data_IF_910846128479
#
_entry.id   IF_910846128479
#
_cell.length_a   1.000
_cell.length_b   1.000
_cell.length_c   1.000
_cell.angle_alpha   90.00
_cell.angle_beta   90.00
_cell.angle_gamma   90.00
#
_symmetry.space_group_name_H-M   'P 1'
#
loop_
_entity.id
_entity.type
_entity.pdbx_description
1 polymer ?
#
# COMPACT_ATOMS: atom_id res chain seq x y z
N UNK A 1 -21.00 -9.28 -2.05
CA UNK A 1 -20.86 -8.84 -0.79
C UNK A 1 -19.12 -9.22 -0.52
N UNK A 2 -18.68 -8.02 -0.06
CA UNK A 2 -17.17 -8.50 0.44
C UNK A 2 -17.15 -9.04 1.64
N UNK A 3 -16.51 -10.60 1.11
CA UNK A 3 -16.28 -11.87 2.61
C UNK A 3 -15.21 -10.96 3.20
N UNK A 4 -15.24 -10.74 4.55
CA UNK A 4 -13.75 -10.75 5.32
C UNK A 4 -13.41 -11.91 5.96
N UNK A 5 -12.23 -12.05 5.53
CA UNK A 5 -11.44 -13.37 5.47
C UNK A 5 -10.52 -13.45 7.03
N UNK A 6 -10.09 -14.61 7.23
CA UNK A 6 -9.34 -14.84 8.11
C UNK A 6 -8.24 -15.52 7.77
N UNK A 7 -7.17 -15.03 7.83
CA UNK A 7 -5.76 -15.87 7.37
C UNK A 7 -4.88 -15.76 8.46
N UNK A 8 -3.81 -16.53 8.87
CA UNK A 8 -2.64 -16.90 9.70
C UNK A 8 -1.65 -16.01 8.46
N UNK A 9 -0.67 -15.23 8.82
CA UNK A 9 0.65 -14.71 8.62
C UNK A 9 1.54 -15.02 9.23
N UNK A 10 2.79 -15.45 9.13
CA UNK A 10 4.29 -15.09 9.60
C UNK A 10 4.59 -14.52 9.35
N UNK A 11 5.32 -13.19 10.28
CA UNK A 11 6.34 -11.90 9.77
C UNK A 11 7.18 -11.63 10.65
N UNK A 12 8.63 -11.58 9.89
CA UNK A 12 9.56 -11.18 10.64
C UNK A 12 9.54 -9.90 11.02
N UNK A 13 10.16 -9.41 12.08
CA UNK A 13 9.92 -7.89 12.78
C UNK A 13 11.49 -7.48 12.83
N UNK A 14 11.39 -6.35 11.63
CA UNK A 14 12.49 -5.80 11.38
C UNK A 14 12.18 -4.94 13.00
N UNK A 15 13.25 -4.80 14.04
CA UNK A 15 13.69 -4.49 15.10
C UNK A 15 13.70 -3.16 14.67
N UNK A 16 12.70 -1.73 14.70
CA UNK A 16 13.61 -0.77 13.84
C UNK A 16 14.19 0.34 15.23
N UNK A 17 14.20 -0.25 16.40
CA UNK A 17 14.56 0.70 17.52
C UNK A 17 14.58 0.10 19.08
N UNK A 18 15.49 -0.64 19.16
CA UNK A 18 16.19 -1.25 20.68
C UNK A 18 16.29 0.08 22.09
N UNK A 19 15.39 0.51 22.14
CA UNK A 19 15.75 1.36 23.01
C UNK A 19 15.88 0.28 24.45
N UNK A 20 17.05 1.10 24.87
CA UNK A 20 17.31 0.53 26.51
C UNK A 20 16.67 1.07 27.38
N UNK A 21 16.00 0.54 28.12
CA UNK A 21 15.26 0.34 29.67
C UNK A 21 16.45 0.40 30.60
N UNK A 22 16.79 1.14 31.32
CA UNK A 22 18.24 1.64 32.49
C UNK A 22 17.71 0.03 33.28
N UNK A 23 18.78 -0.46 33.43
CA UNK A 23 19.23 -0.79 34.50
C UNK A 23 18.10 -2.46 34.97
N UNK A 24 19.05 -3.57 34.85
CA UNK A 24 18.82 -5.19 35.48
C UNK A 24 18.30 -5.51 34.18
N UNK A 25 18.46 -6.97 33.80
CA UNK A 25 18.32 -7.86 32.99
C UNK A 25 18.06 -7.22 31.55
N UNK A 26 18.84 -6.99 30.59
CA UNK A 26 18.38 -5.93 29.50
C UNK A 26 16.84 -6.56 28.68
N UNK A 27 15.97 -5.96 28.78
CA UNK A 27 14.80 -5.58 28.32
C UNK A 27 14.66 -4.34 26.91
N UNK A 28 14.68 -5.36 26.38
CA UNK A 28 15.00 -4.43 24.67
C UNK A 28 13.08 -4.42 24.26
N UNK A 29 12.68 -3.00 24.01
CA UNK A 29 11.72 -2.95 23.43
C UNK A 29 11.65 -3.14 21.97
N UNK A 30 10.83 -3.75 21.40
CA UNK A 30 10.44 -4.42 20.28
C UNK A 30 9.04 -3.33 19.82
N UNK A 31 9.28 -2.71 18.80
CA UNK A 31 8.27 -2.38 17.61
C UNK A 31 8.44 -2.37 16.30
N UNK A 32 7.41 -3.27 15.75
CA UNK A 32 7.51 -3.35 14.17
C UNK A 32 6.27 -2.97 13.76
N UNK A 33 5.89 -2.18 12.02
CA UNK A 33 5.24 -1.92 11.47
C UNK A 33 5.25 -2.66 10.15
N UNK A 34 4.05 -3.10 10.13
CA UNK A 34 4.26 -4.53 8.74
C UNK A 34 3.64 -4.08 8.11
N UNK A 35 3.67 -3.62 6.92
CA UNK A 35 2.90 -3.34 5.34
C UNK A 35 1.94 -4.78 4.85
N UNK A 36 0.86 -4.55 4.92
CA UNK A 36 -0.02 -5.70 4.61
C UNK A 36 -0.67 -5.33 2.63
N UNK A 37 -0.58 -4.03 2.88
CA UNK A 37 -1.18 -3.48 2.00
C UNK A 37 -0.95 -4.50 0.31
N UNK A 38 -0.54 -4.85 -0.17
CA UNK A 38 -0.13 -5.98 -0.99
C UNK A 38 -0.77 -7.04 -1.10
N UNK A 39 -1.50 -7.42 -0.18
CA UNK A 39 -2.15 -8.53 -0.15
C UNK A 39 -3.65 -8.36 0.80
N UNK A 40 -4.03 -7.05 1.25
CA UNK A 40 -5.48 -6.55 1.73
C UNK A 40 -5.63 -5.58 1.80
N UNK A 41 -6.88 -5.02 1.08
CA UNK A 41 -7.74 -3.55 1.13
C UNK A 41 -7.66 -2.89 2.13
N UNK A 42 -8.23 -3.80 3.13
CA UNK A 42 -8.18 -3.37 4.79
C UNK A 42 -8.07 -4.35 5.73
N UNK A 43 -7.65 -3.94 6.74
CA UNK A 43 -7.72 -4.70 8.03
C UNK A 43 -8.10 -4.50 8.95
N UNK A 44 -9.17 -5.12 9.22
CA UNK A 44 -10.14 -4.88 10.66
C UNK A 44 -9.62 -5.23 11.98
N UNK A 45 -9.35 -6.18 12.27
CA UNK A 45 -8.47 -7.02 12.99
C UNK A 45 -7.30 -7.72 13.08
N UNK A 46 -6.47 -7.48 13.82
CA UNK A 46 -5.34 -8.51 14.18
C UNK A 46 -5.40 -9.30 15.40
N UNK A 47 -4.78 -10.41 15.22
CA UNK A 47 -4.46 -10.81 16.25
C UNK A 47 -3.23 -11.52 16.40
N UNK A 48 -2.27 -10.97 17.58
CA UNK A 48 -0.74 -12.53 17.61
C UNK A 48 -1.36 -13.54 18.06
N UNK A 49 -0.97 -14.86 17.43
CA UNK A 49 -1.16 -16.03 17.67
C UNK A 49 0.05 -16.72 18.84
N UNK A 50 0.94 -15.97 17.87
CA UNK A 50 2.65 -16.76 18.31
C UNK A 50 3.36 -15.84 18.42
N UNK A 51 4.46 -15.69 19.10
CA UNK A 51 5.85 -14.53 18.99
C UNK A 51 6.56 -15.92 19.67
N UNK A 52 7.79 -15.35 18.96
CA UNK A 52 9.06 -15.90 19.34
C UNK A 52 10.20 -15.23 18.69
N UNK A 53 10.52 -16.33 18.33
CA UNK A 53 12.73 -15.79 18.09
C UNK A 53 13.21 -16.96 17.46
N UNK A 54 14.01 -16.95 15.93
CA UNK A 54 14.75 -18.15 15.41
C UNK A 54 16.14 -17.82 15.81
N UNK A 55 17.18 -19.08 16.19
CA UNK A 55 18.11 -18.72 17.06
C UNK A 55 19.32 -18.65 15.06
N UNK A 56 19.17 -19.24 14.07
CA UNK A 56 19.20 -19.20 12.83
C UNK A 56 19.11 -17.84 11.66
N UNK A 57 20.24 -17.34 11.33
CA UNK A 57 19.81 -16.53 10.09
C UNK A 57 18.88 -16.37 9.05
N UNK A 58 18.96 -17.43 8.71
CA UNK A 58 18.41 -18.19 7.55
C UNK A 58 16.63 -17.83 7.73
N UNK A 59 15.75 -17.93 8.84
CA UNK A 59 14.62 -17.28 8.93
C UNK A 59 13.53 -17.56 8.29
N UNK A 60 13.41 -19.19 8.03
CA UNK A 60 12.58 -19.40 7.00
C UNK A 60 11.48 -19.71 7.50
N UNK A 61 10.16 -19.19 6.50
CA UNK A 61 8.64 -19.16 6.94
C UNK A 61 8.58 -20.74 6.99
N UNK A 62 8.15 -21.47 8.35
CA UNK A 62 7.38 -22.15 8.47
C UNK A 62 8.50 -23.00 9.98
N UNK A 63 10.07 -22.64 10.40
CA UNK A 63 10.46 -23.26 11.38
C UNK A 63 9.87 -22.74 12.94
N UNK A 64 10.05 -23.73 13.55
CA UNK A 64 9.59 -23.78 14.88
C UNK A 64 9.96 -22.39 15.72
N UNK A 65 8.90 -21.74 16.12
CA UNK A 65 9.00 -20.43 17.32
C UNK A 65 9.95 -21.09 18.46
N UNK A 66 10.68 -20.27 18.67
CA UNK A 66 11.12 -20.47 20.37
C UNK A 66 10.84 -19.19 20.68
N UNK A 67 9.80 -19.60 21.53
CA UNK A 67 9.31 -17.87 22.47
C UNK A 67 9.74 -18.05 23.90
N UNK A 68 10.48 -19.18 24.33
CA UNK A 68 11.40 -18.85 26.05
C UNK A 68 12.95 -19.93 25.57
N UNK A 69 13.73 -19.16 25.89
CA UNK A 69 14.93 -20.20 26.56
C UNK A 69 15.00 -20.25 28.02
N UNK A 70 16.57 -20.47 28.49
CA UNK A 70 16.60 -19.89 29.73
C UNK A 70 17.33 -19.11 30.04
N UNK A 71 17.83 -18.61 28.41
CA UNK A 71 18.36 -16.79 28.16
C UNK A 71 17.31 -15.77 28.16
N UNK A 72 15.97 -16.21 26.95
CA UNK A 72 16.00 -15.28 26.24
C UNK A 72 13.96 -15.40 26.93
N UNK A 73 12.83 -14.36 26.48
CA UNK A 73 11.39 -14.80 26.26
C UNK A 73 11.16 -13.36 25.79
N UNK A 74 10.28 -13.68 24.41
CA UNK A 74 9.42 -12.48 24.01
C UNK A 74 8.18 -12.47 23.96
N UNK A 75 8.03 -11.09 24.50
CA UNK A 75 6.14 -11.11 24.77
C UNK A 75 5.73 -10.11 23.72
N UNK A 76 4.87 -10.11 23.09
CA UNK A 76 4.10 -9.16 22.00
C UNK A 76 3.17 -8.78 22.63
N UNK A 77 2.68 -7.62 22.92
CA UNK A 77 1.29 -7.25 23.75
C UNK A 77 0.43 -6.65 23.09
N UNK A 78 0.91 -6.15 21.91
CA UNK A 78 -0.54 -5.06 20.92
C UNK A 78 0.26 -5.42 19.93
N UNK A 79 -1.28 -5.47 19.00
CA UNK A 79 -1.12 -5.85 17.63
C UNK A 79 -2.49 -4.73 17.16
N UNK A 80 -1.97 -3.44 17.00
CA UNK A 80 -2.64 -2.46 16.51
C UNK A 80 -3.13 -2.10 14.86
N UNK A 81 -4.43 -2.67 14.30
CA UNK A 81 -4.27 -2.75 12.80
C UNK A 81 -4.79 -0.69 12.86
N UNK A 82 -4.08 -0.59 11.15
CA UNK A 82 -3.79 0.40 10.84
C UNK A 82 -5.29 0.23 9.36
N UNK A 83 -6.28 0.52 10.21
CA UNK A 83 -7.51 -0.28 9.04
C UNK A 83 -7.17 -0.10 7.65
N UNK A 84 -6.98 1.32 7.29
CA UNK A 84 -6.52 1.93 5.97
C UNK A 84 -5.81 1.93 5.14
N UNK A 85 -4.74 1.64 6.15
CA UNK A 85 -3.21 1.82 5.39
C UNK A 85 -2.97 0.04 5.21
N UNK A 86 -3.98 -0.20 5.42
CA UNK A 86 -3.70 -2.22 5.64
C UNK A 86 -2.06 -2.55 6.41
N UNK A 87 -1.92 -1.44 7.63
CA UNK A 87 -0.40 -1.82 8.06
C UNK A 87 -0.99 -2.37 9.57
N UNK A 88 -0.14 -3.15 10.41
CA UNK A 88 -0.25 -3.30 12.09
C UNK A 88 1.23 -3.15 12.19
N UNK A 89 0.57 -2.55 13.66
CA UNK A 89 1.62 -1.97 14.56
C UNK A 89 1.85 -2.90 15.77
N UNK A 90 2.96 -3.28 15.66
CA UNK A 90 3.16 -4.69 16.42
C UNK A 90 4.29 -3.78 17.63
N UNK A 91 3.63 -3.94 19.18
CA UNK A 91 4.71 -3.78 20.16
C UNK A 91 5.06 -5.01 20.85
N UNK A 92 6.51 -4.98 21.96
CA UNK A 92 6.85 -5.99 23.02
C UNK A 92 7.68 -5.65 23.46
N UNK A 93 8.25 -6.66 24.19
CA UNK A 93 9.62 -6.57 24.65
C UNK A 93 10.50 -7.98 25.10
N UNK A 94 11.57 -7.95 24.71
CA UNK A 94 12.36 -9.06 24.34
C UNK A 94 13.66 -9.11 25.92
N UNK A 95 13.51 -9.95 26.79
CA UNK A 95 13.85 -9.70 27.83
C UNK A 95 14.50 -10.89 27.90
N UNK A 96 15.80 -10.71 28.94
CA UNK A 96 16.71 -11.36 29.48
C UNK A 96 18.13 -11.60 28.12
N UNK A 97 19.32 -12.50 28.64
CA UNK A 97 20.76 -12.37 28.02
C UNK A 97 21.29 -11.37 27.96
N UNK A 98 22.54 -11.40 27.18
CA UNK A 98 23.39 -10.21 26.27
C UNK A 98 22.96 -9.58 25.45
N UNK A 99 23.46 -8.31 25.09
CA UNK A 99 23.06 -7.20 24.28
C UNK A 99 23.60 -8.26 22.52
N UNK A 100 24.95 -8.85 22.59
CA UNK A 100 24.80 -10.05 21.50
C UNK A 100 24.37 -10.49 20.80
N UNK A 101 24.22 -11.30 22.03
CA UNK A 101 23.05 -12.93 21.51
C UNK A 101 21.55 -11.98 21.16
N UNK A 102 21.02 -11.24 21.86
CA UNK A 102 20.20 -10.33 21.08
C UNK A 102 20.10 -10.00 20.03
N UNK A 103 21.08 -9.47 19.44
CA UNK A 103 21.73 -8.81 17.99
C UNK A 103 21.30 -9.97 17.19
N UNK A 104 21.61 -11.22 17.50
CA UNK A 104 21.58 -12.68 16.90
C UNK A 104 20.41 -13.03 16.31
N UNK A 105 19.15 -13.15 17.14
CA UNK A 105 17.63 -13.21 17.27
C UNK A 105 17.28 -12.79 16.12
N UNK A 106 16.62 -13.13 15.34
CA UNK A 106 15.19 -12.65 14.76
C UNK A 106 13.90 -12.73 15.72
N UNK A 107 13.46 -12.06 15.61
CA UNK A 107 11.63 -11.84 16.44
C UNK A 107 10.78 -12.05 15.13
N UNK A 108 10.15 -12.97 15.29
CA UNK A 108 8.63 -13.34 14.08
C UNK A 108 7.63 -13.22 15.50
N UNK A 109 6.77 -12.74 14.52
CA UNK A 109 4.94 -12.81 14.93
C UNK A 109 4.16 -13.73 13.85
N UNK A 110 3.61 -14.72 14.59
CA UNK A 110 2.19 -15.02 13.76
C UNK A 110 1.17 -14.55 14.22
N UNK A 111 0.39 -13.85 12.99
CA UNK A 111 -0.80 -12.99 13.37
C UNK A 111 -1.85 -13.43 12.60
N UNK A 112 -2.51 -13.80 13.03
CA UNK A 112 -4.31 -14.34 12.75
C UNK A 112 -5.02 -12.30 12.25
N UNK A 113 -4.91 -12.60 10.76
CA UNK A 113 -5.61 -11.08 9.75
C UNK A 113 -6.79 -11.40 9.85
N UNK A 114 -8.20 -10.53 10.20
CA UNK A 114 -9.01 -10.59 10.48
C UNK A 114 -8.98 -8.91 9.29
N UNK A 115 -8.93 -9.62 7.70
CA UNK A 115 -9.38 -8.40 7.16
C UNK A 115 -9.94 -8.61 5.66
N UNK A 116 -10.15 -7.73 4.39
CA UNK A 116 -10.28 -7.74 3.39
C UNK A 116 -9.84 -7.92 2.18
N UNK A 117 -9.22 -9.40 1.82
CA UNK A 117 -8.62 -9.45 0.81
C UNK A 117 -8.72 -9.06 -0.56
N UNK A 118 -7.25 -7.94 -1.40
CA UNK A 118 -7.66 -7.56 -2.31
C UNK A 118 -8.50 -8.71 -3.44
N UNK A 119 -8.33 -9.46 -3.88
CA UNK A 119 -8.76 -10.87 -4.73
C UNK A 119 -9.95 -11.01 -4.79
N UNK A 120 -10.94 -10.73 -3.34
CA UNK A 120 -11.88 -10.67 -3.29
C UNK A 120 -12.83 -9.47 -3.31
N UNK A 121 -12.39 -8.16 -3.74
CA UNK A 121 -13.39 -6.87 -3.78
C UNK A 121 -14.50 -7.14 -4.80
N UNK A 122 -15.02 -6.42 -4.40
CA UNK A 122 -16.37 -6.41 -5.41
C UNK A 122 -15.87 -5.40 -6.75
N UNK A 123 -16.35 -5.50 -7.72
CA UNK A 123 -15.98 -4.94 -8.83
C UNK A 123 -16.39 -3.55 -8.59
N UNK A 124 -16.72 -2.75 -8.18
CA UNK A 124 -16.98 -1.67 -7.87
C UNK A 124 -16.76 -0.98 -5.96
N UNK A 125 -16.26 -2.09 -5.44
CA UNK A 125 -15.28 -1.22 -4.32
C UNK A 125 -14.60 -0.17 -4.13
N UNK A 126 -14.42 0.68 -5.44
CA UNK A 126 -12.97 1.56 -5.44
C UNK A 126 -14.28 2.65 -4.94
N UNK A 127 -15.49 2.86 -5.34
CA UNK A 127 -16.94 3.68 -5.01
C UNK A 127 -16.68 3.84 -3.65
N UNK A 128 -17.28 2.76 -2.92
CA UNK A 128 -17.32 2.78 -1.65
C UNK A 128 -15.80 3.37 -1.09
N UNK A 129 -14.43 3.10 -1.43
CA UNK A 129 -13.35 3.47 -1.03
C UNK A 129 -13.30 4.77 -0.90
N UNK A 130 -13.68 5.40 -2.19
CA UNK A 130 -13.79 7.20 -2.90
C UNK A 130 -14.37 7.68 -1.90
N UNK A 131 -16.31 7.02 -1.39
CA UNK A 131 -16.88 8.03 -0.30
C UNK A 131 -16.00 8.27 0.73
N UNK A 132 -15.31 7.11 1.82
CA UNK A 132 -14.25 6.89 2.44
C UNK A 132 -13.54 7.87 2.72
N UNK A 133 -12.55 7.83 1.39
CA UNK A 133 -11.65 9.10 1.66
C UNK A 133 -11.95 10.37 1.20
N UNK A 134 -13.29 10.17 1.18
CA UNK A 134 -13.79 11.83 1.29
C UNK A 134 -14.42 12.79 2.46
N UNK A 135 -14.85 11.52 3.28
CA UNK A 135 -15.26 11.67 4.80
C UNK A 135 -13.76 12.13 5.32
N UNK A 136 -12.88 11.10 4.97
CA UNK A 136 -11.15 11.50 6.22
C UNK A 136 -10.90 12.91 5.75
N UNK A 137 -11.09 13.26 4.19
CA UNK A 137 -10.32 14.72 3.96
C UNK A 137 -11.43 15.69 4.57
N UNK A 138 -12.51 15.38 4.97
CA UNK A 138 -13.63 16.35 5.63
C UNK A 138 -12.85 16.12 7.13
N UNK A 139 -12.87 15.30 7.65
CA UNK A 139 -12.29 15.42 9.16
C UNK A 139 -10.98 16.14 9.34
N UNK A 140 -10.19 16.16 8.43
CA UNK A 140 -8.91 16.90 8.51
C UNK A 140 -7.86 15.76 8.55
N UNK A 141 -8.28 14.35 8.34
CA UNK A 141 -7.26 13.45 8.54
C UNK A 141 -6.79 12.74 6.44
N UNK A 142 -5.70 13.58 6.68
CA UNK A 142 -5.69 14.20 5.82
C UNK A 142 -4.74 12.67 4.63
N UNK A 143 -3.64 11.84 5.75
CA UNK A 143 -2.90 10.70 5.61
C UNK A 143 -3.85 9.90 5.45
N UNK A 144 -4.99 9.44 5.88
CA UNK A 144 -5.77 8.51 5.80
C UNK A 144 -6.80 8.68 4.99
N UNK A 145 -6.92 10.02 4.21
CA UNK A 145 -7.80 10.14 2.90
C UNK A 145 -6.52 9.55 1.87
N UNK A 146 -5.39 10.15 1.80
CA UNK A 146 -4.35 9.49 0.95
C UNK A 146 -4.18 8.73 0.48
N UNK A 147 -4.29 8.11 1.68
CA UNK A 147 -4.37 6.23 1.53
C UNK A 147 -5.37 5.83 1.01
N UNK A 148 -6.61 5.72 1.44
CA UNK A 148 -8.17 5.60 0.58
C UNK A 148 -8.08 6.43 -0.65
N UNK A 149 -7.49 7.14 -1.12
CA UNK A 149 -7.85 7.76 -2.65
C UNK A 149 -6.72 6.82 -3.37
N UNK A 150 -5.18 6.60 -3.37
CA UNK A 150 -4.83 6.15 -3.80
C UNK A 150 -5.27 4.55 -4.04
N UNK A 151 -5.93 3.89 -3.01
CA UNK A 151 -6.23 2.62 -2.92
C UNK A 151 -7.91 2.55 -3.76
N UNK A 152 -8.35 3.51 -3.98
CA UNK A 152 -9.49 3.62 -5.01
C UNK A 152 -9.21 3.76 -6.40
N UNK A 153 -8.06 4.88 -6.59
CA UNK A 153 -7.51 4.59 -7.65
C UNK A 153 -6.78 3.19 -8.37
N UNK A 154 -5.92 2.40 -7.20
CA UNK A 154 -5.68 0.78 -7.86
C UNK A 154 -7.42 0.14 -7.95
N UNK A 155 -8.04 -0.05 -7.29
CA UNK A 155 -9.22 -0.20 -7.49
C UNK A 155 -10.60 -0.57 -8.88
N UNK A 156 -10.08 1.58 -9.08
CA UNK A 156 -10.70 1.59 -10.33
C UNK A 156 -9.51 0.68 -11.76
N UNK A 157 -8.91 1.16 -11.23
CA UNK A 157 -7.39 0.66 -12.23
C UNK A 157 -7.97 -0.56 -12.42
N UNK A 158 -8.24 -1.76 -11.67
CA UNK A 158 -7.93 -3.13 -11.73
C UNK A 158 -9.57 -3.20 -12.39
N UNK A 159 -10.04 -2.93 -11.73
CA UNK A 159 -12.14 -2.53 -12.25
C UNK A 159 -11.61 -2.81 -13.80
N UNK A 160 -11.08 -1.46 -14.26
CA UNK A 160 -11.12 -1.16 -15.61
C UNK A 160 -10.53 -2.17 -16.81
N UNK A 161 -9.95 -3.13 -15.66
CA UNK A 161 -8.80 -4.01 -16.36
C UNK A 161 -9.32 -5.73 -16.26
N UNK A 162 -10.60 -5.50 -15.94
CA UNK A 162 -11.38 -6.80 -15.23
C UNK A 162 -11.23 -7.98 -16.40
N UNK A 163 -12.21 -7.21 -17.49
CA UNK A 163 -12.01 -7.81 -18.96
C UNK A 163 -11.00 -8.73 -19.47
N UNK A 164 -9.35 -8.36 -19.59
CA UNK A 164 -8.69 -8.91 -19.44
C UNK A 164 -8.10 -9.96 -18.72
N UNK A 165 -8.87 -9.46 -17.28
CA UNK A 165 -8.44 -11.15 -16.72
C UNK A 165 -9.34 -11.62 -16.65
N UNK A 166 -10.18 -12.01 -17.08
CA UNK A 166 -11.46 -12.94 -18.04
C UNK A 166 -10.67 -13.73 -18.11
N UNK A 167 -10.09 -13.98 -19.11
CA UNK A 167 -9.00 -14.77 -19.99
C UNK A 167 -7.77 -15.28 -18.89
N UNK A 168 -7.65 -16.36 -18.65
CA UNK A 168 -7.20 -17.18 -18.18
C UNK A 168 -5.63 -16.70 -18.25
N UNK A 169 -5.02 -16.67 -19.53
CA UNK A 169 -3.36 -16.75 -19.93
C UNK A 169 -3.29 -15.43 -19.84
N UNK A 170 -4.23 -14.28 -19.39
CA UNK A 170 -3.89 -12.78 -19.18
C UNK A 170 -4.11 -12.32 -18.10
N UNK A 171 -4.72 -13.22 -16.92
CA UNK A 171 -4.97 -13.11 -15.59
C UNK A 171 -3.76 -12.37 -15.18
N UNK A 172 -3.16 -13.43 -14.40
CA UNK A 172 -1.48 -14.04 -14.09
C UNK A 172 -0.46 -12.63 -14.50
N UNK A 173 -0.41 -12.01 -15.83
CA UNK A 173 -0.03 -11.38 -16.40
C UNK A 173 0.04 -9.90 -15.97
N UNK A 174 -1.51 -9.77 -16.00
CA UNK A 174 -2.12 -8.59 -15.71
C UNK A 174 -2.23 -8.21 -14.45
N UNK A 175 -2.51 -9.41 -13.60
CA UNK A 175 -2.56 -8.69 -12.00
C UNK A 175 -0.81 -8.50 -10.99
N UNK A 176 0.18 -8.97 -12.25
CA UNK A 176 1.65 -8.43 -11.78
C UNK A 176 1.72 -7.50 -12.14
N UNK A 177 1.33 -6.79 -13.63
CA UNK A 177 2.24 -5.68 -13.29
C UNK A 177 2.28 -4.32 -12.35
N UNK A 178 2.70 -3.81 -12.46
CA UNK A 178 2.96 -2.66 -11.08
C UNK A 178 1.72 -1.37 -11.56
N UNK A 179 1.10 -0.58 -10.98
CA UNK A 179 0.42 0.32 -11.06
C UNK A 179 0.19 1.37 -12.02
N UNK A 180 1.55 1.87 -12.37
CA UNK A 180 1.43 2.34 -13.52
C UNK A 180 1.77 1.92 -14.53
N UNK A 181 1.94 0.70 -15.14
CA UNK A 181 2.14 -0.35 -16.27
C UNK A 181 0.35 -0.42 -16.40
N UNK A 182 -0.39 -1.30 -15.54
CA UNK A 182 -1.92 -0.90 -15.69
C UNK A 182 -2.28 0.15 -15.84
N UNK A 183 -1.86 1.43 -14.83
CA UNK A 183 -2.74 2.43 -15.33
C UNK A 183 -2.64 3.14 -16.80
N UNK A 184 -1.41 2.76 -17.60
CA UNK A 184 -1.38 3.03 -19.29
C UNK A 184 -1.93 1.99 -20.02
N UNK A 185 -2.07 0.78 -19.50
CA UNK A 185 -2.86 -0.07 -20.39
C UNK A 185 -4.00 0.09 -19.67
N UNK A 186 -4.96 0.96 -19.29
CA UNK A 186 -6.24 1.07 -18.73
C UNK A 186 -6.32 2.48 -19.97
N UNK A 187 -5.65 3.44 -20.30
CA UNK A 187 -5.43 4.82 -20.97
C UNK A 187 -5.29 4.43 -22.32
N UNK A 188 -4.55 2.91 -23.00
CA UNK A 188 -4.50 2.33 -24.05
C UNK A 188 -5.52 2.44 -24.59
N UNK A 189 -6.55 1.06 -23.88
CA UNK A 189 -7.33 1.01 -24.11
C UNK A 189 -8.93 1.76 -23.85
N UNK A 190 -9.04 2.94 -23.03
CA UNK A 190 -10.10 4.07 -22.78
C UNK A 190 -9.93 5.24 -24.02
N UNK A 191 -8.79 5.18 -24.68
CA UNK A 191 -8.43 5.84 -25.84
C UNK A 191 -8.03 5.28 -27.04
N UNK A 192 -7.76 4.29 -27.09
CA UNK A 192 -7.81 3.48 -28.35
C UNK A 192 -7.01 4.30 -29.59
N UNK A 193 -5.59 4.84 -28.43
CA UNK A 193 -4.45 5.66 -29.76
C UNK A 193 -3.17 4.93 -28.76
N UNK A 194 -2.37 4.05 -29.90
CA UNK A 194 -1.35 4.08 -29.66
C UNK A 194 -0.35 4.81 -29.28
N UNK A 195 -0.29 6.26 -29.50
CA UNK A 195 0.39 7.20 -29.32
C UNK A 195 -0.12 8.14 -28.11
N UNK A 196 -0.12 8.45 -26.94
CA UNK A 196 -0.97 8.93 -25.96
C UNK A 196 0.40 9.71 -25.04
N UNK A 197 1.75 9.44 -25.47
CA UNK A 197 3.10 10.03 -24.48
C UNK A 197 2.89 11.56 -24.67
N UNK A 198 2.37 11.86 -25.63
CA UNK A 198 2.80 13.42 -26.26
C UNK A 198 1.07 13.94 -25.65
N UNK A 199 0.24 14.04 -25.19
CA UNK A 199 -1.07 14.38 -24.93
C UNK A 199 -1.05 14.78 -23.10
N UNK A 200 -1.12 16.07 -23.24
CA UNK A 200 -0.76 16.49 -21.94
C UNK A 200 -0.96 16.07 -20.49
N UNK A 201 -2.78 16.19 -20.89
CA UNK A 201 -3.81 15.43 -19.70
C UNK A 201 -2.94 14.06 -18.83
N UNK A 202 -2.57 12.90 -20.40
CA UNK A 202 -2.09 11.90 -19.93
C UNK A 202 -0.80 11.88 -18.87
N UNK A 203 0.36 13.01 -19.67
CA UNK A 203 1.40 13.41 -18.82
C UNK A 203 1.08 13.43 -17.26
N UNK A 204 0.73 14.80 -17.59
CA UNK A 204 0.18 15.26 -16.00
C UNK A 204 -0.21 13.78 -15.10
N UNK A 205 -1.48 13.22 -15.59
CA UNK A 205 -2.13 12.06 -14.98
C UNK A 205 -0.72 10.94 -14.32
N UNK A 206 -0.02 10.92 -15.37
CA UNK A 206 0.77 9.98 -14.96
C UNK A 206 2.01 10.26 -13.80
N UNK A 207 2.69 11.49 -14.03
CA UNK A 207 3.48 12.47 -13.26
C UNK A 207 2.91 12.84 -11.84
N UNK A 208 1.50 12.75 -11.54
CA UNK A 208 1.03 13.24 -10.18
C UNK A 208 0.07 11.68 -9.93
N UNK A 209 0.22 10.56 -10.60
CA UNK A 209 0.05 9.13 -10.12
C UNK A 209 0.98 8.79 -9.46
N UNK A 210 2.44 9.29 -9.83
CA UNK A 210 3.93 8.68 -9.61
C UNK A 210 4.03 9.28 -8.12
N UNK A 211 4.00 10.39 -8.85
CA UNK A 211 4.45 11.23 -7.12
C UNK A 211 3.67 10.78 -5.82
N UNK A 212 1.85 10.50 -6.19
CA UNK A 212 1.01 9.99 -5.16
C UNK A 212 1.48 8.67 -4.41
N UNK A 213 1.76 7.75 -5.52
CA UNK A 213 2.56 6.38 -5.16
C UNK A 213 3.99 6.86 -4.15
N UNK A 214 4.90 7.46 -4.84
CA UNK A 214 6.01 7.61 -3.83
C UNK A 214 5.79 8.46 -2.14
N UNK A 215 4.83 9.26 -2.58
CA UNK A 215 4.58 9.96 -0.80
C UNK A 215 3.67 8.81 -0.17
N UNK A 216 2.89 8.22 -0.26
CA UNK A 216 2.43 6.87 -0.12
C UNK A 216 3.22 5.69 0.05
N UNK A 217 4.53 5.51 0.03
CA UNK A 217 5.41 4.70 0.34
C UNK A 217 6.01 5.54 1.58
N UNK A 218 6.57 6.64 1.44
CA UNK A 218 7.24 7.52 2.27
C UNK A 218 6.44 7.47 3.42
N UNK A 219 5.20 7.86 3.26
CA UNK A 219 4.07 7.55 4.76
C UNK A 219 4.14 6.65 5.27
N UNK A 220 4.23 4.89 4.34
CA UNK A 220 4.03 3.95 4.56
C UNK A 220 5.16 3.27 5.23
N UNK A 221 6.38 3.73 5.29
CA UNK A 221 7.79 3.78 5.56
C UNK A 221 8.59 4.47 6.43
N UNK A 222 8.28 5.44 6.63
CA UNK A 222 8.58 6.95 7.68
C UNK A 222 8.06 6.58 8.75
N UNK A 223 8.88 6.69 10.08
CA UNK A 223 8.36 6.39 11.28
C UNK A 223 7.05 7.46 11.52
N UNK A 224 7.58 8.55 11.50
CA UNK A 224 6.51 9.81 12.12
C UNK A 224 6.45 10.99 11.77
N UNK A 225 7.07 11.44 10.50
CA UNK A 225 7.50 12.89 10.17
C UNK A 225 6.68 13.32 8.68
N UNK A 226 6.60 12.42 7.81
CA UNK A 226 5.68 12.82 6.59
C UNK A 226 4.34 12.99 7.12
N UNK A 227 4.64 14.14 6.69
CA UNK A 227 2.65 14.43 6.13
C UNK A 227 1.93 14.52 5.02
N UNK A 228 0.85 13.90 4.75
CA UNK A 228 0.16 14.25 3.59
C UNK A 228 -0.72 15.71 3.84
N UNK A 229 -0.33 16.74 3.05
CA UNK A 229 -0.73 17.42 2.68
C UNK A 229 -2.38 17.72 1.75
N UNK A 230 -3.11 18.41 2.02
CA UNK A 230 -4.64 19.04 1.93
C UNK A 230 -4.16 18.80 0.00
N UNK A 231 -3.44 19.37 -0.58
CA UNK A 231 -2.81 19.56 -1.90
C UNK A 231 -2.66 17.84 -2.86
N UNK A 232 -2.30 17.03 -1.89
CA UNK A 232 -1.58 16.08 -2.19
C UNK A 232 -3.12 14.75 -2.19
N UNK A 233 -3.77 15.42 -0.94
CA UNK A 233 -5.47 15.03 -1.46
C UNK A 233 -6.19 15.28 -2.57
N UNK A 234 -6.20 16.52 -2.87
CA UNK A 234 -6.84 16.73 -4.28
C UNK A 234 -6.22 16.93 -5.22
N UNK A 235 -5.09 16.30 -5.10
CA UNK A 235 -3.78 15.75 -6.49
C UNK A 235 -4.71 14.50 -6.75
N UNK A 236 -4.79 13.79 -5.70
CA UNK A 236 -5.68 11.86 -5.69
C UNK A 236 -7.06 11.93 -6.26
N UNK A 237 -7.93 13.02 -5.40
CA UNK A 237 -9.15 13.66 -5.99
C UNK A 237 -9.31 13.64 -7.66
N UNK A 238 -8.14 14.30 -8.44
CA UNK A 238 -7.75 14.76 -9.21
C UNK A 238 -7.45 13.71 -10.03
N UNK A 239 -6.97 12.86 -9.98
CA UNK A 239 -6.51 11.73 -10.77
C UNK A 239 -7.62 10.43 -10.59
N UNK A 240 -8.64 10.65 -9.58
CA UNK A 240 -9.77 9.46 -9.62
C UNK A 240 -10.39 10.14 -10.59
N UNK A 241 -11.16 10.98 -10.48
CA UNK A 241 -12.15 11.96 -11.00
C UNK A 241 -12.47 12.00 -12.60
N UNK A 242 -10.58 12.24 -12.95
CA UNK A 242 -10.51 12.20 -14.63
C UNK A 242 -10.39 10.81 -15.00
N UNK A 243 -9.53 9.98 -14.39
CA UNK A 243 -9.29 8.27 -14.82
C UNK A 243 -11.41 7.31 -14.88
N UNK A 244 -11.98 7.95 -14.23
CA UNK A 244 -13.08 7.87 -14.25
C UNK A 244 -13.87 8.56 -15.32
N UNK A 245 -13.61 9.88 -15.47
CA UNK A 245 -14.13 10.40 -17.28
C UNK A 245 -13.68 9.75 -18.16
N UNK A 246 -12.69 9.47 -17.97
CA UNK A 246 -11.86 9.19 -19.69
C UNK A 246 -12.59 7.83 -19.84
N UNK A 247 -12.79 6.64 -18.47
CA UNK A 247 -13.68 5.34 -18.73
C UNK A 247 -14.69 5.64 -19.29
N UNK A 248 -15.53 6.51 -18.53
CA UNK A 248 -16.77 6.74 -19.06
C UNK A 248 -16.97 7.22 -20.65
N UNK A 249 -16.17 8.20 -20.88
CA UNK A 249 -16.14 8.67 -22.60
C UNK A 249 -15.09 8.61 -23.52
N UNK A 250 -14.39 8.16 -22.62
CA UNK A 250 -13.27 7.50 -24.09
C UNK A 250 -12.39 8.12 -24.20
N UNK A 251 -12.04 8.35 -25.73
CA UNK A 251 -11.27 9.23 -26.24
C UNK A 251 -11.96 10.50 -26.46
N UNK A 252 -13.04 10.66 -25.90
CA UNK A 252 -13.42 12.00 -26.22
C UNK A 252 -13.19 13.23 -24.68
N UNK A 253 -13.23 12.80 -23.55
CA UNK A 253 -12.71 12.90 -22.22
C UNK A 253 -11.44 13.41 -22.99
N UNK A 254 -10.18 12.95 -23.23
CA UNK A 254 -8.85 13.33 -23.01
C UNK A 254 -8.95 15.04 -23.43
N UNK A 255 -9.42 15.41 -24.92
CA UNK A 255 -9.11 16.46 -25.46
C UNK A 255 -9.99 17.83 -24.42
N UNK A 256 -11.31 17.50 -24.26
CA UNK A 256 -12.27 18.42 -23.32
C UNK A 256 -11.39 18.56 -21.96
N UNK A 257 -11.39 17.69 -21.46
CA UNK A 257 -10.19 17.87 -20.09
C UNK A 257 -8.87 18.48 -20.15
N UNK A 258 -7.92 18.61 -21.50
CA UNK A 258 -7.02 18.60 -21.90
C UNK A 258 -6.96 20.34 -21.60
N UNK A 259 -8.12 21.02 -22.11
CA UNK A 259 -8.89 22.44 -22.71
C UNK A 259 -8.99 22.83 -21.20
N UNK A 260 -10.08 22.23 -20.61
CA UNK A 260 -10.52 22.42 -19.39
C UNK A 260 -9.77 22.92 -18.18
N UNK A 261 -8.69 22.10 -18.10
CA UNK A 261 -7.38 21.99 -17.49
C UNK A 261 -6.54 23.17 -17.97
N UNK A 262 -6.16 23.70 -19.04
CA UNK A 262 -5.73 24.47 -19.54
C UNK A 262 -3.97 24.14 -19.93
N UNK A 263 -4.26 22.84 -20.21
CA UNK A 263 -2.73 22.12 -21.03
C UNK A 263 -2.21 22.44 -21.82
N UNK A 264 -1.26 22.86 -22.25
CA UNK A 264 -0.37 23.10 -23.44
C UNK A 264 0.22 21.82 -23.95
N UNK A 265 0.37 21.28 -25.40
CA UNK A 265 1.03 20.45 -25.61
C UNK A 265 2.60 20.70 -25.06
N UNK A 266 3.39 19.30 -24.53
CA UNK A 266 4.78 19.77 -24.68
C UNK A 266 5.34 19.77 -26.40
N UNK A 267 6.20 21.47 -25.67
CA UNK A 267 7.08 21.90 -27.38
C UNK A 267 7.79 20.66 -27.89
N UNK A 268 7.29 19.86 -28.76
CA UNK A 268 7.88 18.78 -29.72
C UNK A 268 9.15 20.15 -30.42
N UNK A 269 10.72 19.40 -29.82
CA UNK A 269 11.53 20.04 -30.23
C UNK A 269 11.88 19.76 -31.10
N UNK A 270 11.51 20.52 -32.53
CA UNK A 270 11.83 20.36 -34.04
C UNK A 270 13.33 20.78 -34.42
N UNK A 271 14.32 19.73 -34.23
CA UNK A 271 15.21 19.72 -34.64
C UNK A 271 15.13 20.12 -35.86
N UNK A 272 15.19 21.84 -36.29
CA UNK A 272 15.64 21.47 -38.15
C UNK A 272 17.07 20.85 -38.51
N UNK A 273 17.38 20.06 -39.07
CA UNK A 273 17.88 19.60 -39.38
C UNK A 273 18.14 20.08 -41.11
N UNK A 274 18.82 21.35 -41.10
CA UNK A 274 19.28 21.84 -42.91
C UNK A 274 20.74 20.90 -42.96
#
# INVERSE_FOLDING_TARGET
MARVYTETVDLELDVADRERLNSMPHDHVISARVDLSRRYAFVQAVKIEEAGFTIEPEGTSGAALVTESDTFTLALNTAEPRRHDAQVVLSGVLRGGTDLEAELLRCVARLRILGLHKKHLPAEFYKETAVEARAFAADGRTKQALFAYVTAIDGLINHALRDLTMYEELREPVNRLKLMDKFQLVLKRAVQRDVLRDEPLVSRLASVLEALLEERNCIAHSIARTQATRQQVRQAVFVLLTLMMIRAQGSVAVPALTTAYALKPARTSRTSSG
#
